data_IF_125064836759
#
_entry.id   IF_125064836759
#
_cell.length_a   1.000
_cell.length_b   1.000
_cell.length_c   1.000
_cell.angle_alpha   90.00
_cell.angle_beta   90.00
_cell.angle_gamma   90.00
#
_symmetry.space_group_name_H-M   'P 1'
#
loop_
_entity.id
_entity.type
_entity.pdbx_description
1 polymer ?
#
# COMPACT_ATOMS: atom_id res chain seq x y z
N UNK A 1 -23.54 12.08 4.02
CA UNK A 1 -22.77 13.67 4.13
C UNK A 1 -24.15 14.47 4.44
N UNK A 2 -24.23 15.40 5.40
CA UNK A 2 -25.20 16.65 5.46
C UNK A 2 -24.35 17.50 4.60
N UNK A 3 -24.81 17.51 3.75
CA UNK A 3 -24.19 18.85 2.36
C UNK A 3 -24.42 20.30 3.25
N UNK A 4 -23.37 20.94 3.03
CA UNK A 4 -23.67 22.90 3.90
C UNK A 4 -25.05 23.64 2.90
N UNK A 5 -25.48 24.39 3.78
CA UNK A 5 -26.83 25.29 3.80
C UNK A 5 -26.62 26.51 4.04
N UNK A 6 -26.62 27.18 3.32
CA UNK A 6 -26.70 28.91 3.45
C UNK A 6 -25.52 29.53 2.51
N UNK A 7 -25.35 31.04 2.80
CA UNK A 7 -24.78 31.62 1.74
C UNK A 7 -23.07 30.89 1.81
N UNK A 8 -21.93 30.66 0.97
CA UNK A 8 -21.13 29.80 1.16
C UNK A 8 -21.39 28.48 0.92
N UNK A 9 -22.28 28.10 1.08
CA UNK A 9 -22.77 26.38 0.72
C UNK A 9 -21.91 25.86 -0.48
N UNK A 10 -22.37 26.68 -1.37
CA UNK A 10 -22.00 25.82 -2.66
C UNK A 10 -20.60 25.59 -2.72
N UNK A 11 -19.64 26.53 -2.47
CA UNK A 11 -17.86 26.77 -2.70
C UNK A 11 -17.71 25.52 -1.55
N UNK A 12 -18.15 24.85 0.02
CA UNK A 12 -17.78 24.40 0.68
C UNK A 12 -18.43 22.58 0.22
N UNK A 13 -19.53 22.57 -0.47
CA UNK A 13 -20.06 21.63 -0.96
C UNK A 13 -19.27 20.91 -2.35
N UNK A 14 -18.38 21.91 -2.98
CA UNK A 14 -17.57 21.95 -4.12
C UNK A 14 -16.54 20.79 -3.73
N UNK A 15 -16.05 21.88 -2.38
CA UNK A 15 -14.59 20.93 -1.80
C UNK A 15 -14.53 19.81 -1.25
N UNK A 16 -16.07 19.98 -0.51
CA UNK A 16 -15.86 18.42 -0.34
C UNK A 16 -16.11 17.39 -1.39
N UNK A 17 -17.02 17.28 -2.59
CA UNK A 17 -17.11 16.47 -3.48
C UNK A 17 -15.34 16.55 -4.08
N UNK A 18 -14.65 17.46 -4.11
CA UNK A 18 -13.51 17.21 -4.20
C UNK A 18 -12.56 16.28 -3.85
N UNK A 19 -12.74 16.09 -2.30
CA UNK A 19 -12.29 15.85 -1.38
C UNK A 19 -12.24 13.86 -1.45
N UNK A 20 -13.98 13.86 -1.13
CA UNK A 20 -14.41 12.57 -2.07
C UNK A 20 -14.11 11.64 -3.21
N UNK A 21 -14.17 12.75 -4.25
CA UNK A 21 -13.46 12.41 -5.38
C UNK A 21 -12.04 11.98 -5.11
N UNK A 22 -11.45 11.98 -4.83
CA UNK A 22 -9.16 12.32 -4.57
C UNK A 22 -9.92 10.78 -3.20
N UNK A 23 -10.63 10.54 -2.70
CA UNK A 23 -10.69 9.29 -1.76
C UNK A 23 -11.16 8.04 -2.21
N UNK A 24 -11.87 8.35 -3.22
CA UNK A 24 -12.05 6.97 -4.25
C UNK A 24 -11.10 7.05 -5.30
N UNK A 25 -10.64 7.88 -5.49
CA UNK A 25 -9.12 7.35 -6.88
C UNK A 25 -8.40 6.73 -6.12
N UNK A 26 -7.85 6.99 -4.01
CA UNK A 26 -7.05 6.61 -3.41
C UNK A 26 -7.42 4.91 -3.60
N UNK A 27 -8.82 5.05 -3.22
CA UNK A 27 -9.05 3.14 -2.83
C UNK A 27 -9.15 2.87 -4.30
N UNK A 28 -9.23 3.23 -5.67
CA UNK A 28 -9.50 2.66 -6.58
C UNK A 28 -8.16 1.93 -6.56
N UNK A 29 -6.97 3.00 -6.42
CA UNK A 29 -5.21 2.30 -6.17
C UNK A 29 -4.96 1.12 -5.86
N UNK A 30 -5.82 0.81 -4.46
CA UNK A 30 -5.16 -0.14 -3.83
C UNK A 30 -6.29 -0.92 -4.10
N UNK A 31 -6.93 -1.15 -5.00
CA UNK A 31 -7.71 -2.42 -5.87
C UNK A 31 -7.38 -2.65 -6.75
N UNK A 32 -6.71 -1.44 -7.91
CA UNK A 32 -5.82 -1.91 -8.91
C UNK A 32 -4.65 -2.79 -8.50
N UNK A 33 -4.13 -2.50 -7.05
CA UNK A 33 -2.73 -2.87 -6.80
C UNK A 33 -3.56 -4.60 -6.07
N UNK A 34 -4.18 -4.87 -5.50
CA UNK A 34 -5.20 -6.19 -5.43
C UNK A 34 -4.92 -6.83 -6.86
N UNK A 35 -5.99 -6.43 -7.41
CA UNK A 35 -6.18 -7.35 -9.09
C UNK A 35 -4.52 -7.23 -9.75
N UNK A 36 -3.66 -7.07 -9.53
CA UNK A 36 -2.76 -6.96 -10.38
C UNK A 36 -2.49 -7.82 -9.23
N UNK A 37 -1.86 -8.52 -8.06
CA UNK A 37 -1.78 -8.82 -7.41
C UNK A 37 -2.42 -10.66 -7.50
N UNK A 38 -3.79 -10.24 -7.79
CA UNK A 38 -4.51 -11.44 -7.89
C UNK A 38 -4.65 -12.29 -9.29
N UNK A 39 -4.01 -11.39 -10.49
CA UNK A 39 -3.14 -11.83 -12.01
C UNK A 39 -1.95 -13.14 -11.79
N UNK A 40 -1.77 -12.99 -10.81
CA UNK A 40 -1.21 -14.38 -10.22
C UNK A 40 -1.78 -15.71 -9.79
N UNK A 41 -2.27 -17.06 -10.52
CA UNK A 41 -2.90 -18.06 -10.22
C UNK A 41 -2.02 -18.41 -8.85
N UNK A 42 -3.19 -18.84 -7.50
CA UNK A 42 -2.82 -18.99 -6.15
C UNK A 42 -1.85 -18.72 -5.33
N UNK A 43 -1.67 -17.37 -5.51
CA UNK A 43 -1.04 -16.55 -5.07
C UNK A 43 -1.38 -15.96 -3.50
N UNK A 44 -0.98 -16.77 -2.18
CA UNK A 44 -1.12 -15.80 -1.11
C UNK A 44 -0.47 -14.41 -1.13
N UNK A 45 -1.46 -13.69 -0.75
CA UNK A 45 -1.04 -12.50 -0.35
C UNK A 45 -0.66 -12.16 0.77
N UNK A 46 0.23 -11.44 1.42
CA UNK A 46 1.15 -10.92 2.45
C UNK A 46 0.19 -10.18 3.37
N UNK A 47 0.84 -10.96 4.79
CA UNK A 47 -0.43 -9.93 5.44
C UNK A 47 0.02 -8.80 6.01
N UNK A 48 1.48 -8.27 5.62
CA UNK A 48 1.78 -6.47 5.13
C UNK A 48 0.95 -5.81 4.29
N UNK A 49 0.62 -6.56 2.80
CA UNK A 49 0.00 -5.79 1.88
C UNK A 49 -1.73 -5.85 2.39
N UNK A 50 -2.44 -6.88 3.53
CA UNK A 50 -3.64 -6.72 3.58
C UNK A 50 -3.59 -5.54 4.87
N UNK A 51 -2.95 -5.32 5.50
CA UNK A 51 -2.86 -4.20 6.55
C UNK A 51 -2.74 -3.06 5.84
N UNK A 52 -1.37 -2.72 5.28
CA UNK A 52 -1.82 -1.40 3.90
C UNK A 52 -3.24 -1.36 3.60
N UNK A 53 -3.96 -2.52 2.70
CA UNK A 53 -4.50 -2.28 2.33
C UNK A 53 -5.85 -1.91 3.27
N UNK A 54 -6.18 -2.52 4.33
CA UNK A 54 -6.96 -2.10 5.15
C UNK A 54 -6.78 -0.77 5.68
N UNK A 55 -5.58 -0.71 6.07
CA UNK A 55 -5.13 0.87 6.77
C UNK A 55 -5.98 1.78 5.58
N UNK A 56 -5.80 1.70 4.04
CA UNK A 56 -6.17 2.97 3.45
C UNK A 56 -7.57 2.41 3.13
N UNK A 57 -8.54 1.49 3.04
CA UNK A 57 -9.43 1.49 2.92
C UNK A 57 -10.91 1.24 4.00
N UNK A 58 -10.44 1.61 5.58
CA UNK A 58 -10.84 1.84 6.86
C UNK A 58 -10.96 2.89 6.97
N UNK A 59 -10.65 4.25 6.59
CA UNK A 59 -10.53 5.21 7.23
C UNK A 59 -11.42 5.94 6.33
N UNK A 60 -12.67 6.23 7.20
CA UNK A 60 -13.90 6.98 6.61
C UNK A 60 -13.73 7.98 6.60
N UNK A 61 -14.09 8.96 5.47
CA UNK A 61 -14.28 10.59 5.34
C UNK A 61 -14.82 11.50 6.44
N UNK A 62 -14.83 10.89 7.75
CA UNK A 62 -15.43 11.71 9.03
C UNK A 62 -14.23 11.76 9.89
N UNK A 63 -13.47 11.06 9.80
CA UNK A 63 -12.03 11.93 10.69
C UNK A 63 -11.43 12.61 9.74
N UNK A 64 -11.43 12.96 9.00
CA UNK A 64 -11.04 14.29 7.82
C UNK A 64 -11.08 15.82 8.03
N UNK A 65 -12.45 15.68 8.95
CA UNK A 65 -12.69 16.82 8.83
C UNK A 65 -12.19 17.62 10.94
N UNK A 66 -11.39 16.25 11.05
CA UNK A 66 -10.72 16.88 12.30
C UNK A 66 -9.06 16.73 12.59
N UNK A 67 -9.01 15.88 11.93
CA UNK A 67 -7.42 15.44 11.73
C UNK A 67 -6.95 16.14 10.20
N UNK A 68 -5.49 16.76 10.27
CA UNK A 68 -4.77 17.44 9.05
C UNK A 68 -4.85 16.18 8.06
N UNK A 69 -4.97 17.03 6.85
CA UNK A 69 -5.33 15.98 6.14
C UNK A 69 -4.55 15.57 5.39
N UNK A 70 -3.77 14.06 5.16
CA UNK A 70 -2.55 13.39 4.84
C UNK A 70 -2.64 12.93 3.63
N UNK A 71 -2.53 14.19 2.56
CA UNK A 71 -2.83 13.83 1.32
C UNK A 71 -1.45 12.84 0.61
N UNK A 72 -0.48 13.41 0.92
CA UNK A 72 0.89 12.88 0.73
C UNK A 72 1.35 11.46 1.34
N UNK A 73 0.71 10.95 2.22
CA UNK A 73 0.71 10.17 2.92
C UNK A 73 -0.10 8.77 2.44
N UNK A 74 -0.87 9.73 2.07
CA UNK A 74 -1.88 8.26 1.77
C UNK A 74 -1.67 7.85 0.03
N UNK A 75 -1.48 9.40 -0.67
CA UNK A 75 -0.73 8.90 -2.08
C UNK A 75 0.93 8.11 -1.67
N UNK A 76 1.56 8.16 -0.97
CA UNK A 76 2.87 7.27 -1.16
C UNK A 76 2.42 6.35 -0.55
N UNK A 77 1.06 5.83 0.26
CA UNK A 77 0.96 4.29 0.86
C UNK A 77 0.77 3.64 -0.56
N UNK A 78 -0.11 4.37 -1.33
CA UNK A 78 -1.45 3.73 -2.41
C UNK A 78 0.33 3.54 -3.10
N UNK A 79 0.83 4.42 -3.58
CA UNK A 79 2.21 4.51 -5.05
C UNK A 79 2.82 2.96 -4.20
N UNK A 80 3.53 3.16 -3.01
CA UNK A 80 4.23 1.79 -2.44
C UNK A 80 3.49 0.82 -2.84
N UNK A 81 1.84 0.52 -2.46
CA UNK A 81 1.17 -0.65 -2.61
C UNK A 81 1.50 -1.11 -3.97
N UNK A 82 0.68 -0.63 -5.31
CA UNK A 82 1.29 -0.70 -6.68
C UNK A 82 2.42 -1.25 -6.81
N UNK A 83 3.65 -0.07 -6.36
CA UNK A 83 4.75 -0.92 -6.98
C UNK A 83 5.48 -1.94 -6.37
N UNK A 84 4.70 -2.26 -5.02
CA UNK A 84 4.96 -3.86 -4.31
C UNK A 84 4.16 -4.72 -5.28
N UNK A 85 3.00 -4.58 -5.71
CA UNK A 85 2.49 -5.66 -6.31
C UNK A 85 2.64 -6.15 -7.53
N UNK A 86 3.26 -4.85 -8.57
CA UNK A 86 4.05 -4.63 -10.02
C UNK A 86 5.62 -5.54 -9.59
N UNK A 87 6.26 -5.30 -8.66
CA UNK A 87 7.69 -6.33 -8.32
C UNK A 87 7.37 -7.54 -8.09
N UNK A 88 6.10 -7.92 -6.95
CA UNK A 88 5.79 -9.34 -6.93
C UNK A 88 5.28 -9.97 -8.26
N UNK A 89 4.70 -9.42 -8.99
CA UNK A 89 4.32 -10.03 -9.87
C UNK A 89 5.67 -10.38 -11.84
N UNK A 90 6.44 -9.51 -11.78
CA UNK A 90 7.28 -9.45 -12.15
C UNK A 90 7.98 -11.06 -12.55
N UNK A 91 8.48 -11.57 -11.25
CA UNK A 91 9.29 -12.87 -11.50
C UNK A 91 8.06 -13.58 -12.33
N UNK A 92 7.04 -13.95 -12.18
CA UNK A 92 6.11 -14.61 -12.39
C UNK A 92 5.62 -14.62 -13.80
N UNK A 93 5.34 -13.30 -14.65
CA UNK A 93 5.44 -13.00 -16.13
C UNK A 93 6.63 -13.12 -16.34
N UNK A 94 7.50 -12.97 -16.06
CA UNK A 94 9.41 -13.24 -16.62
C UNK A 94 9.37 -14.92 -17.47
N UNK A 95 8.96 -15.63 -16.54
CA UNK A 95 8.62 -17.42 -16.03
C UNK A 95 7.56 -17.80 -17.32
N UNK A 96 6.29 -16.84 -17.31
CA UNK A 96 5.46 -17.11 -18.53
C UNK A 96 6.15 -16.33 -19.97
N UNK A 97 6.67 -15.42 -19.77
CA UNK A 97 7.44 -15.31 -21.47
C UNK A 97 8.49 -15.74 -21.86
N UNK A 98 9.20 -16.81 -20.79
CA UNK A 98 9.88 -17.45 -21.22
C UNK A 98 9.58 -18.74 -21.75
N UNK A 99 8.63 -19.38 -20.92
CA UNK A 99 7.98 -20.38 -21.64
C UNK A 99 7.39 -20.56 -22.65
N UNK A 100 6.76 -19.49 -23.06
CA UNK A 100 5.84 -18.74 -24.35
C UNK A 100 6.95 -18.56 -25.64
N UNK A 101 8.31 -18.11 -25.08
CA UNK A 101 9.27 -17.82 -26.11
C UNK A 101 9.58 -19.19 -26.36
N UNK A 102 9.57 -19.62 -25.45
CA UNK A 102 10.35 -21.35 -25.78
C UNK A 102 9.48 -22.11 -26.78
N UNK A 103 8.21 -21.77 -26.82
CA UNK A 103 7.28 -22.32 -27.91
C UNK A 103 7.42 -21.96 -28.79
N UNK A 104 7.50 -20.74 -29.25
CA UNK A 104 7.71 -19.81 -30.33
C UNK A 104 8.68 -20.71 -30.79
N UNK A 105 9.83 -20.59 -30.59
CA UNK A 105 10.89 -21.02 -30.54
C UNK A 105 10.80 -22.72 -31.35
N UNK A 106 10.30 -23.86 -30.53
CA UNK A 106 9.93 -24.98 -31.00
C UNK A 106 9.58 -25.11 -32.27
N UNK A 107 8.47 -24.02 -32.64
CA UNK A 107 7.88 -23.78 -34.06
C UNK A 107 9.08 -24.00 -35.56
N UNK A 108 10.08 -23.21 -35.16
CA UNK A 108 10.96 -23.74 -35.86
C UNK A 108 12.20 -24.25 -36.19
N UNK A 109 11.95 -24.92 -35.35
CA UNK A 109 12.84 -26.51 -35.25
C UNK A 109 12.80 -27.23 -36.39
N UNK A 110 14.07 -27.74 -37.38
CA UNK A 110 13.68 -28.14 -38.90
C UNK A 110 13.51 -27.08 -39.49
N UNK A 111 13.08 -26.37 -39.46
CA UNK A 111 12.86 -25.07 -40.68
C UNK A 111 14.26 -24.36 -41.21
N UNK A 112 13.83 -23.59 -42.53
CA UNK A 112 15.08 -23.30 -43.03
C UNK A 112 14.98 -22.13 -42.35
N UNK A 113 16.33 -21.48 -41.80
CA UNK A 113 16.41 -20.33 -41.44
C UNK A 113 16.02 -18.88 -42.13
N UNK A 114 15.10 -18.22 -41.09
CA UNK A 114 13.88 -16.81 -41.73
C UNK A 114 14.40 -15.89 -40.74
N UNK A 115 14.20 -14.95 -41.21
CA UNK A 115 14.14 -13.32 -40.66
C UNK A 115 13.63 -13.48 -39.16
N UNK A 116 12.18 -14.05 -39.31
CA UNK A 116 11.47 -14.71 -37.96
C UNK A 116 11.92 -15.84 -37.08
N UNK A 117 12.64 -16.57 -37.66
CA UNK A 117 13.07 -17.49 -36.85
C UNK A 117 14.69 -16.85 -35.91
N UNK A 118 15.22 -16.01 -36.52
CA UNK A 118 15.97 -15.84 -35.67
C UNK A 118 15.60 -14.59 -34.88
N UNK A 119 14.57 -13.75 -35.11
CA UNK A 119 13.71 -12.73 -34.02
C UNK A 119 13.59 -13.44 -32.98
N UNK A 120 12.79 -14.84 -32.85
CA UNK A 120 12.17 -16.09 -32.17
C UNK A 120 13.44 -16.40 -31.43
N UNK A 121 14.52 -16.72 -31.84
CA UNK A 121 15.82 -17.04 -31.31
C UNK A 121 16.12 -15.79 -30.45
N UNK A 122 16.35 -14.52 -30.88
CA UNK A 122 16.36 -13.43 -29.68
C UNK A 122 15.85 -13.16 -28.54
N UNK A 123 14.24 -13.39 -29.29
CA UNK A 123 13.39 -13.27 -28.02
C UNK A 123 13.51 -14.31 -26.76
N UNK A 124 13.77 -15.44 -26.98
CA UNK A 124 14.34 -16.88 -26.50
C UNK A 124 15.27 -16.05 -25.55
N UNK A 125 16.42 -16.02 -25.97
CA UNK A 125 17.65 -15.56 -25.55
C UNK A 125 17.03 -14.60 -24.41
N UNK A 126 16.76 -13.57 -25.04
CA UNK A 126 16.31 -12.11 -23.74
C UNK A 126 15.55 -12.77 -22.77
N UNK A 127 14.24 -13.58 -22.61
CA UNK A 127 13.58 -14.32 -21.93
C UNK A 127 14.11 -15.09 -20.99
N UNK A 128 15.39 -16.12 -21.67
CA UNK A 128 16.31 -16.85 -21.00
C UNK A 128 17.06 -15.90 -19.88
N UNK A 129 17.72 -14.85 -20.42
CA UNK A 129 18.31 -13.32 -19.40
C UNK A 129 17.68 -13.37 -18.45
N UNK A 130 16.36 -13.27 -18.63
CA UNK A 130 15.26 -12.87 -17.48
C UNK A 130 14.97 -13.41 -16.32
N UNK A 131 14.70 -15.12 -16.77
CA UNK A 131 14.58 -15.89 -15.81
C UNK A 131 16.07 -16.51 -15.93
N UNK A 132 17.43 -15.81 -15.34
CA UNK A 132 18.42 -16.26 -15.16
C UNK A 132 18.93 -16.08 -13.44
N UNK A 133 19.49 -16.63 -12.83
CA UNK A 133 19.71 -16.91 -10.98
C UNK A 133 19.95 -15.39 -10.48
N UNK A 134 20.50 -14.76 -11.72
CA UNK A 134 21.06 -13.40 -11.46
C UNK A 134 20.33 -11.96 -11.23
N UNK A 135 19.38 -12.58 -12.29
CA UNK A 135 18.32 -11.34 -12.46
C UNK A 135 17.24 -11.95 -10.97
N UNK A 136 16.45 -13.23 -11.15
CA UNK A 136 15.74 -13.30 -10.33
C UNK A 136 16.60 -13.43 -8.88
N UNK A 137 17.47 -12.96 -8.32
CA UNK A 137 18.24 -12.61 -7.27
C UNK A 137 18.33 -10.86 -6.82
N UNK A 138 17.95 -10.59 -7.99
CA UNK A 138 18.07 -9.37 -8.09
C UNK A 138 16.79 -8.59 -8.16
N UNK A 139 15.40 -8.90 -8.56
CA UNK A 139 14.25 -9.00 -8.38
C UNK A 139 13.83 -9.42 -6.76
N UNK A 140 14.38 -10.23 -6.22
CA UNK A 140 14.21 -11.04 -5.02
C UNK A 140 14.43 -9.73 -4.66
N UNK A 141 15.65 -8.98 -4.36
CA UNK A 141 16.04 -8.06 -3.40
C UNK A 141 14.86 -6.74 -4.01
N UNK A 142 14.64 -6.66 -4.92
CA UNK A 142 13.75 -5.35 -5.37
C UNK A 142 12.24 -5.78 -4.58
N UNK A 143 12.03 -6.94 -4.42
CA UNK A 143 10.86 -7.34 -3.55
C UNK A 143 10.85 -6.84 -2.24
N UNK A 144 11.53 -7.17 -1.57
CA UNK A 144 12.28 -7.08 -0.25
C UNK A 144 12.30 -5.39 -0.07
N UNK A 145 13.00 -4.69 -0.86
CA UNK A 145 12.67 -3.42 -0.57
C UNK A 145 11.34 -2.68 -0.76
N UNK A 146 10.35 -3.01 -1.71
CA UNK A 146 9.38 -2.69 -1.81
C UNK A 146 8.53 -3.23 -0.54
N UNK A 147 8.63 -3.93 -0.24
CA UNK A 147 7.66 -4.25 0.90
C UNK A 147 8.31 -3.75 2.04
N UNK A 148 9.44 -3.31 2.33
CA UNK A 148 10.16 -2.61 3.04
C UNK A 148 9.61 -1.23 3.18
N UNK A 149 9.60 -0.67 2.04
CA UNK A 149 9.01 0.99 1.81
C UNK A 149 7.32 0.73 2.37
N UNK A 150 6.81 -0.11 1.52
CA UNK A 150 5.34 -0.51 1.71
C UNK A 150 4.92 -0.22 3.21
N UNK A 151 5.44 -1.36 3.87
CA UNK A 151 5.74 -0.90 5.47
C UNK A 151 5.90 0.19 6.13
N UNK A 152 6.75 0.97 5.91
CA UNK A 152 7.44 2.31 6.40
C UNK A 152 6.18 2.99 6.03
N UNK A 153 5.67 3.35 4.05
CA UNK A 153 4.91 4.26 4.27
C UNK A 153 3.65 4.04 5.13
N UNK A 154 3.33 2.76 5.59
CA UNK A 154 2.36 2.55 6.28
C UNK A 154 2.51 2.69 7.50
N UNK A 155 3.18 2.72 7.95
CA UNK A 155 3.65 3.24 10.07
C UNK A 155 3.73 4.67 9.68
N UNK A 156 4.04 5.72 9.13
CA UNK A 156 4.30 6.84 9.04
C UNK A 156 2.69 7.17 8.87
N UNK A 157 2.07 7.12 7.61
CA UNK A 157 0.42 6.87 7.50
C UNK A 157 -0.30 6.78 8.70
N UNK A 158 0.03 5.80 9.46
CA UNK A 158 -0.73 4.98 11.10
C UNK A 158 -0.32 6.20 12.24
N UNK A 159 0.94 6.55 12.20
CA UNK A 159 1.48 7.73 13.22
C UNK A 159 0.96 9.07 12.86
N UNK A 160 1.11 9.27 11.55
CA UNK A 160 0.70 10.69 11.64
C UNK A 160 -1.19 10.61 11.88
N UNK A 161 -2.18 9.57 11.34
CA UNK A 161 -3.41 9.41 11.72
C UNK A 161 -3.56 9.62 13.28
N UNK A 162 -2.61 8.82 14.02
CA UNK A 162 -2.60 8.78 15.41
C UNK A 162 -2.21 9.65 16.39
N UNK A 163 -1.42 10.46 15.82
CA UNK A 163 -1.04 11.70 16.25
C UNK A 163 -2.81 12.46 16.70
N UNK A 164 -3.06 12.60 17.89
CA UNK A 164 -4.03 12.74 18.35
C UNK A 164 -3.47 14.54 18.41
N UNK A 165 -3.75 15.43 18.00
CA UNK A 165 -3.71 16.76 17.54
C UNK A 165 -3.80 17.19 19.50
N UNK A 166 -3.29 17.70 20.02
CA UNK A 166 -3.47 17.87 21.58
C UNK A 166 -4.31 19.19 21.31
N UNK A 167 -5.50 18.56 22.03
CA UNK A 167 -6.79 19.60 21.75
C UNK A 167 -5.91 21.19 22.41
N UNK A 168 -6.31 21.83 21.61
CA UNK A 168 -5.80 23.37 21.99
C UNK A 168 -6.74 23.53 23.25
N UNK A 169 -5.84 23.94 24.18
CA UNK A 169 -6.70 23.98 25.88
C UNK A 169 -7.93 25.37 25.43
N UNK A 170 -9.07 24.39 25.63
CA UNK A 170 -10.26 25.46 25.68
C UNK A 170 -10.13 26.52 26.48
N UNK A 171 -10.68 27.71 26.09
CA UNK A 171 -10.04 28.78 26.96
C UNK A 171 -10.84 28.70 28.13
N UNK A 172 -9.63 28.44 29.10
CA UNK A 172 -10.30 28.24 30.67
C UNK A 172 -10.49 29.68 31.32
N UNK A 173 -11.67 29.98 31.45
CA UNK A 173 -11.83 30.68 32.14
C UNK A 173 -11.17 30.30 33.68
N UNK A 174 -10.08 31.66 33.92
CA UNK A 174 -9.81 31.41 35.28
C UNK A 174 -10.81 31.29 36.67
N UNK A 175 -10.81 30.22 37.46
CA UNK A 175 -11.02 30.20 38.89
C UNK A 175 -9.97 28.99 39.58
N UNK A 176 -9.25 30.19 40.17
CA UNK A 176 -7.95 29.40 41.42
C UNK A 176 -8.57 28.37 42.15
N UNK A 177 -8.09 27.49 42.84
CA UNK A 177 -7.29 27.14 43.85
C UNK A 177 -6.88 25.50 44.31
N UNK A 178 -5.76 25.83 45.26
CA UNK A 178 -5.12 24.83 46.19
C UNK A 178 -4.51 23.59 45.94
N UNK A 179 -3.12 23.25 45.97
CA UNK A 179 -2.06 22.38 46.70
C UNK A 179 -2.76 20.82 46.10
N UNK A 180 -1.85 20.37 45.47
CA UNK A 180 -1.78 18.52 44.83
C UNK A 180 -0.50 18.19 45.96
N UNK A 181 -1.13 17.29 47.00
CA UNK A 181 0.01 17.07 47.62
C UNK A 181 0.45 15.35 47.43
N UNK A 182 1.64 14.86 47.90
CA UNK A 182 1.77 13.41 47.53
C UNK A 182 2.39 12.78 46.24
N UNK A 183 3.60 12.40 45.98
CA UNK A 183 4.46 11.63 45.43
C UNK A 183 3.42 10.40 45.67
N UNK A 184 3.56 9.42 44.81
CA UNK A 184 4.29 7.64 44.60
C UNK A 184 4.04 6.98 43.32
N UNK A 185 5.35 6.39 42.96
CA UNK A 185 6.02 5.67 42.30
C UNK A 185 5.38 4.20 42.43
N UNK A 186 4.95 4.38 41.13
CA UNK A 186 4.34 2.55 41.12
C UNK A 186 4.32 1.62 39.85
N UNK A 187 5.41 1.23 39.32
CA UNK A 187 5.70 0.12 38.78
C UNK A 187 4.32 -0.48 37.93
N UNK A 188 4.55 -0.28 36.69
CA UNK A 188 3.58 -1.32 35.70
C UNK A 188 3.95 -2.79 36.00
N UNK A 189 2.87 -3.78 36.04
CA UNK A 189 3.30 -5.19 36.01
C UNK A 189 1.80 -5.51 35.21
N UNK A 190 2.39 -6.25 33.91
CA UNK A 190 1.81 -6.88 32.92
C UNK A 190 1.42 -8.34 33.68
N UNK A 191 0.31 -8.68 34.16
CA UNK A 191 0.44 -10.18 34.59
C UNK A 191 -0.99 -11.42 33.90
N UNK A 192 -0.13 -12.32 32.57
CA UNK A 192 -0.55 -13.07 32.14
C UNK A 192 -1.18 -14.32 32.74
N UNK A 193 -2.57 -14.32 32.15
CA UNK A 193 -3.06 -15.78 32.92
C UNK A 193 -2.86 -16.35 31.99
N UNK A 194 -3.02 -18.14 32.76
CA UNK A 194 -2.57 -19.17 32.12
C UNK A 194 -4.09 -19.87 31.80
N UNK A 195 -4.10 -20.92 31.05
CA UNK A 195 -5.29 -21.42 30.82
C UNK A 195 -5.63 -22.54 31.76
N UNK A 196 -6.74 -22.95 32.22
CA UNK A 196 -7.44 -23.38 33.33
C UNK A 196 -7.57 -25.33 32.67
N UNK A 197 -6.47 -26.01 33.11
CA UNK A 197 -7.50 -27.73 33.00
C UNK A 197 -8.48 -28.22 33.51
#
# INVERSE_FOLDING_TARGET
MARATGKDAEVLNQEAELIEQWLEAQHETARQALDILNSIPGIQIEECFNQAYDALMCRRVDHYATKPFLFEDTEQLGRCMVRYARMLVSPYHAQCDHLATKAKLSEFEGATPTAVSALAARQAQKAKHMVSKRVMKLRQWRIDQARNAMDEARGTFEKNFKLDVPTAPSPQHDYSNEESNSNDSGRWQLKFKSPSL
#
